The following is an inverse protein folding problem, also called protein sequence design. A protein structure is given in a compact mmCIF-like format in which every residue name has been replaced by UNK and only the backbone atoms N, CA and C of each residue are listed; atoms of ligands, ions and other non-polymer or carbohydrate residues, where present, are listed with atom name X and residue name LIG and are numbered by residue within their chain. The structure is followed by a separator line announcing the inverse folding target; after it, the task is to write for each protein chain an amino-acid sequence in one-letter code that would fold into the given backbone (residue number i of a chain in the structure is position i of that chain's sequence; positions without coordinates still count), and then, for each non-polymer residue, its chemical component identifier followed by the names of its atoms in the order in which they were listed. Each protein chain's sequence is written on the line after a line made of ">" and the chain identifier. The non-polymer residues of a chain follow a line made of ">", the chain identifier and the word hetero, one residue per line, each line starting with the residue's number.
data_IF_398994792376
#
_entry.id   IF_398994792376
#
_cell.length_a   1.000
_cell.length_b   1.000
_cell.length_c   1.000
_cell.angle_alpha   90.00
_cell.angle_beta   90.00
_cell.angle_gamma   90.00
#
_symmetry.space_group_name_H-M   'P 1'
#
loop_
_entity.id
_entity.type
_entity.pdbx_description
1 polymer ?
#
# COMPACT_ATOMS: atom_id res chain seq x y z
N UNK A 1 4.49 3.17 -3.24
CA UNK A 1 3.92 2.94 -1.44
C UNK A 1 3.41 1.94 -1.72
N UNK A 2 3.10 1.78 -0.03
CA UNK A 2 2.00 0.86 0.30
C UNK A 2 1.14 2.00 1.04
N UNK A 3 0.18 1.31 1.02
CA UNK A 3 -1.22 1.98 2.24
C UNK A 3 -1.66 0.65 3.54
N UNK A 4 -1.69 1.32 4.59
CA UNK A 4 -2.10 0.51 5.92
C UNK A 4 -3.58 0.71 6.00
N UNK A 5 -4.59 -0.29 5.92
CA UNK A 5 -6.05 0.06 6.17
C UNK A 5 -6.19 0.83 7.65
N UNK A 6 -7.10 1.57 7.81
CA UNK A 6 -7.51 2.92 8.80
C UNK A 6 -8.71 1.71 9.53
N UNK A 7 -9.14 2.47 10.39
CA UNK A 7 -9.95 1.84 11.24
C UNK A 7 -9.70 0.44 12.23
N UNK A 8 -10.36 0.09 13.66
CA UNK A 8 -9.68 -0.20 14.70
C UNK A 8 -9.03 -1.72 14.76
N UNK A 9 -9.74 -2.76 13.24
CA UNK A 9 -9.69 -3.85 13.82
C UNK A 9 -8.35 -4.04 13.17
N UNK A 10 -7.61 -3.22 12.56
CA UNK A 10 -6.16 -2.63 11.62
C UNK A 10 -5.23 -2.18 12.38
N UNK A 11 -5.49 -1.20 13.60
CA UNK A 11 -4.08 -0.23 14.49
C UNK A 11 -3.37 -1.30 14.79
N UNK A 12 -3.19 -2.40 15.22
CA UNK A 12 -2.37 -2.72 15.61
C UNK A 12 -1.57 -4.25 15.30
N UNK A 13 -1.70 -3.57 13.81
CA UNK A 13 -1.39 -4.87 13.05
C UNK A 13 -0.02 -4.30 12.34
N UNK A 14 0.85 -4.73 11.48
CA UNK A 14 1.99 -4.10 10.38
C UNK A 14 2.54 -4.91 9.76
N UNK A 15 2.17 -6.57 10.10
CA UNK A 15 2.81 -7.21 9.04
C UNK A 15 1.75 -8.00 7.97
N UNK A 16 1.65 -8.20 7.04
CA UNK A 16 0.63 -9.35 5.60
C UNK A 16 -0.87 -8.34 5.81
N UNK A 17 -0.85 -6.79 6.39
CA UNK A 17 -1.99 -6.17 6.19
C UNK A 17 -1.72 -4.83 5.47
N UNK A 18 -0.45 -4.30 4.68
CA UNK A 18 -0.66 -3.14 3.64
C UNK A 18 -0.99 -3.75 2.33
N UNK A 19 -1.70 -3.08 1.64
CA UNK A 19 -1.89 -2.93 0.38
C UNK A 19 -1.86 -1.74 -0.68
N UNK A 20 -1.58 -2.33 -2.07
CA UNK A 20 -1.71 -1.44 -2.90
C UNK A 20 -2.84 -0.42 -2.92
N UNK A 21 -2.89 1.16 -2.98
CA UNK A 21 -4.24 1.02 -3.12
C UNK A 21 -4.86 0.51 -4.29
N UNK A 22 -6.22 0.15 -4.04
CA UNK A 22 -7.35 0.25 -5.01
C UNK A 22 -9.06 -0.06 -4.83
N UNK A 23 -9.62 0.30 -5.65
CA UNK A 23 -10.97 0.11 -5.35
C UNK A 23 -11.71 -0.87 -6.22
N UNK A 24 -13.19 -0.69 -6.50
CA UNK A 24 -14.22 -1.29 -7.63
C UNK A 24 -14.12 -0.39 -8.83
N UNK A 25 -14.44 -0.69 -10.42
CA UNK A 25 -14.87 -0.31 -11.20
C UNK A 25 -16.08 0.31 -10.50
N UNK A 26 -16.44 1.82 -11.70
CA UNK A 26 -17.75 2.30 -11.46
C UNK A 26 -17.83 2.47 -13.01
N UNK A 27 -19.21 1.62 -13.30
CA UNK A 27 -19.97 1.51 -14.12
C UNK A 27 -19.12 1.14 -15.37
N UNK A 28 -18.72 1.78 -16.11
CA UNK A 28 -17.91 1.45 -17.60
C UNK A 28 -16.37 2.09 -17.65
N UNK A 29 -16.02 2.08 -16.44
CA UNK A 29 -14.66 2.84 -16.35
C UNK A 29 -13.98 1.76 -16.48
N UNK A 30 -12.93 2.45 -17.49
CA UNK A 30 -11.64 1.51 -18.03
C UNK A 30 -10.67 1.15 -16.76
N UNK A 31 -9.79 0.16 -16.34
CA UNK A 31 -9.15 -0.57 -15.36
C UNK A 31 -8.43 0.63 -14.70
N UNK A 32 -7.54 1.15 -15.66
CA UNK A 32 -6.54 2.44 -15.28
C UNK A 32 -6.64 3.73 -14.95
N UNK A 33 -8.06 3.94 -15.49
CA UNK A 33 -9.05 5.33 -15.18
C UNK A 33 -9.66 4.46 -13.69
N UNK A 34 -10.15 3.63 -12.95
CA UNK A 34 -10.61 3.08 -12.16
C UNK A 34 -9.45 3.40 -10.89
N UNK A 35 -8.17 2.59 -11.51
CA UNK A 35 -6.91 3.00 -10.25
C UNK A 35 -6.35 4.13 -10.36
N UNK A 36 -6.19 5.51 -11.38
CA UNK A 36 -6.13 6.19 -10.95
C UNK A 36 -7.04 7.23 -10.16
N UNK A 37 -8.03 7.50 -9.99
CA UNK A 37 -9.52 7.80 -9.19
C UNK A 37 -9.27 7.41 -7.56
N UNK A 38 -9.23 5.80 -7.80
CA UNK A 38 -9.18 5.18 -6.28
C UNK A 38 -7.75 5.84 -5.58
N UNK A 39 -6.98 5.61 -6.55
CA UNK A 39 -5.44 6.18 -5.63
C UNK A 39 -5.39 7.33 -5.10
N UNK A 40 -6.01 8.67 -6.02
CA UNK A 40 -6.43 9.72 -5.20
C UNK A 40 -7.45 9.43 -4.28
N UNK A 41 -8.25 8.81 -4.08
CA UNK A 41 -8.99 8.91 -3.01
C UNK A 41 -8.93 8.24 -1.80
N UNK A 42 -8.04 7.17 -2.34
CA UNK A 42 -7.32 6.45 -1.08
C UNK A 42 -6.19 7.48 -0.03
N UNK A 43 -5.66 8.36 -1.55
CA UNK A 43 -4.35 9.02 -0.60
C UNK A 43 -4.14 9.90 -0.98
N UNK A 44 -5.31 10.81 -1.85
CA UNK A 44 -5.12 12.40 -1.91
C UNK A 44 -3.84 12.77 -3.32
N UNK A 45 -3.39 11.97 -3.59
CA UNK A 45 -2.17 11.88 -4.62
C UNK A 45 -2.97 12.02 -6.44
N UNK A 46 -2.63 12.65 -7.03
CA UNK A 46 -3.14 12.03 -8.27
C UNK A 46 -1.98 11.55 -9.04
N UNK A 47 -2.72 10.48 -9.71
CA UNK A 47 -1.58 9.98 -10.40
C UNK A 47 -1.44 9.83 -12.10
N UNK A 48 -0.48 10.26 -12.66
CA UNK A 48 -0.27 11.09 -13.87
C UNK A 48 1.04 10.53 -14.39
N UNK A 49 1.43 10.06 -15.46
CA UNK A 49 2.53 9.68 -16.15
C UNK A 49 2.76 8.31 -17.04
N UNK A 50 3.66 7.74 -16.78
CA UNK A 50 3.98 6.76 -17.76
C UNK A 50 3.86 5.39 -17.06
N UNK A 51 2.52 4.34 -17.27
CA UNK A 51 2.82 3.57 -16.34
C UNK A 51 3.03 2.44 -16.93
N UNK A 52 3.17 1.28 -16.14
CA UNK A 52 4.05 0.03 -16.03
C UNK A 52 2.75 -1.33 -16.21
N UNK A 53 2.18 -1.72 -16.83
CA UNK A 53 1.49 -2.58 -16.25
C UNK A 53 1.65 -4.14 -15.91
N UNK A 54 1.26 -4.14 -14.47
CA UNK A 54 1.97 -4.90 -13.90
C UNK A 54 0.89 -6.40 -14.16
N UNK A 55 -0.23 -6.37 -14.52
CA UNK A 55 -1.42 -7.19 -14.90
C UNK A 55 -1.93 -7.80 -13.62
N UNK A 56 -2.67 -8.70 -13.49
CA UNK A 56 -3.46 -9.10 -12.51
C UNK A 56 -3.39 -10.42 -11.89
N UNK A 57 -3.57 -10.29 -10.49
CA UNK A 57 -3.40 -11.34 -9.81
C UNK A 57 -4.74 -11.53 -8.70
N UNK A 58 -4.95 -12.99 -8.02
CA UNK A 58 -6.20 -13.22 -7.54
C UNK A 58 -5.74 -12.58 -6.03
N UNK A 59 -6.42 -11.65 -5.49
CA UNK A 59 -6.77 -11.13 -4.45
C UNK A 59 -7.74 -12.76 -3.24
N UNK A 60 -8.67 -12.85 -3.90
CA UNK A 60 -9.66 -14.08 -3.19
C UNK A 60 -10.23 -14.62 -4.28
N UNK A 61 -10.81 -16.08 -3.69
CA UNK A 61 -11.74 -16.54 -4.86
C UNK A 61 -12.67 -15.72 -5.59
N UNK A 62 -13.29 -14.44 -4.96
CA UNK A 62 -14.28 -13.85 -5.78
C UNK A 62 -13.13 -12.39 -6.18
N UNK A 63 -11.63 -12.37 -5.94
CA UNK A 63 -11.13 -10.83 -6.06
C UNK A 63 -10.10 -11.24 -7.24
N UNK A 64 -10.08 -10.90 -8.19
CA UNK A 64 -8.95 -10.37 -9.04
C UNK A 64 -8.82 -8.77 -8.97
N UNK A 65 -7.35 -8.49 -8.99
CA UNK A 65 -6.82 -7.06 -8.85
C UNK A 65 -5.90 -7.12 -9.94
N UNK A 66 -5.94 -6.42 -10.53
CA UNK A 66 -5.30 -5.27 -11.52
C UNK A 66 -4.31 -4.32 -11.03
N UNK A 67 -3.22 -3.82 -11.71
CA UNK A 67 -2.38 -3.10 -10.42
C UNK A 67 -1.23 -2.42 -12.11
N UNK A 68 -1.23 -1.43 -11.65
CA UNK A 68 -0.53 -0.74 -12.29
C UNK A 68 1.15 0.19 -11.63
N UNK A 69 2.08 -0.04 -12.27
CA UNK A 69 3.55 0.87 -11.25
C UNK A 69 3.65 1.91 -11.81
N UNK A 70 3.81 3.19 -11.19
CA UNK A 70 4.58 4.26 -11.54
C UNK A 70 5.51 4.84 -10.72
N UNK A 71 6.37 5.46 -11.47
CA UNK A 71 7.30 6.11 -10.52
C UNK A 71 7.27 7.26 -10.36
N UNK A 72 6.60 7.79 -9.26
CA UNK A 72 6.79 9.33 -8.48
C UNK A 72 7.19 9.19 -7.07
N UNK A 73 7.80 10.42 -7.02
CA UNK A 73 8.35 11.09 -5.62
C UNK A 73 7.21 11.09 -4.95
N UNK A 74 6.50 11.08 -3.56
CA UNK A 74 5.45 11.71 -3.02
C UNK A 74 5.91 11.89 -1.78
N UNK A 75 5.71 12.62 -0.98
CA UNK A 75 5.69 13.29 0.36
C UNK A 75 4.42 12.18 1.49
N UNK A 76 4.48 10.70 1.41
CA UNK A 76 3.29 10.20 2.32
C UNK A 76 3.26 10.95 3.64
N UNK A 77 3.99 11.88 3.67
CA UNK A 77 3.29 12.42 5.09
C UNK A 77 1.81 13.83 4.85
N UNK A 78 1.86 13.40 3.30
CA UNK A 78 0.44 14.47 2.81
C UNK A 78 -0.87 13.79 2.84
N UNK A 79 -0.48 12.33 2.87
CA UNK A 79 -2.18 11.59 2.89
C UNK A 79 -3.20 11.67 3.27
N UNK A 80 -3.99 11.89 2.66
CA UNK A 80 -5.42 12.31 3.11
C UNK A 80 -6.17 10.98 2.44
N UNK A 81 -7.17 10.11 3.56
CA UNK A 81 -8.03 9.08 2.99
C UNK A 81 -9.06 9.44 2.97
N UNK A 82 -10.59 8.92 2.05
CA UNK A 82 -11.50 9.18 2.40
C UNK A 82 -12.01 8.52 3.94
N UNK A 83 -13.23 8.85 4.28
CA UNK A 83 -13.85 8.44 5.56
C UNK A 83 -15.13 7.34 5.17
N UNK A 84 -14.93 5.92 6.34
CA UNK A 84 -16.36 5.28 6.18
C UNK A 84 -16.98 5.18 8.05
N UNK A 85 -18.14 5.10 7.23
CA UNK A 85 -18.58 4.99 8.90
C UNK A 85 -18.58 2.96 9.21
N UNK A 86 -18.37 3.21 10.88
CA UNK A 86 -18.17 2.00 11.56
C UNK A 86 -18.60 1.78 12.92
N UNK A 87 -19.32 1.04 12.95
CA UNK A 87 -19.97 0.53 14.33
C UNK A 87 -18.70 0.19 15.46
N UNK A 88 -18.22 0.59 16.34
CA UNK A 88 -17.21 0.15 17.58
C UNK A 88 -16.95 0.89 18.61
N UNK A 89 -17.90 -0.15 19.52
CA UNK A 89 -17.08 -1.41 19.52
C UNK A 89 -18.55 -2.28 18.93
N UNK A 90 -18.22 -3.62 18.87
CA UNK A 90 -19.22 -4.13 18.27
C UNK A 90 -20.50 -4.09 19.13
N UNK A 91 -21.60 -3.79 18.41
CA UNK A 91 -22.68 -4.11 19.41
C UNK A 91 -23.11 -2.99 20.39
N UNK A 92 -22.24 -1.43 20.29
CA UNK A 92 -22.65 -0.89 21.15
C UNK A 92 -22.99 0.32 20.74
N UNK A 93 -24.11 0.56 19.15
CA UNK A 93 -24.48 1.55 18.97
C UNK A 93 -23.80 2.88 18.24
N UNK A 94 -22.51 2.64 18.53
CA UNK A 94 -21.69 3.96 18.29
C UNK A 94 -21.20 3.78 17.18
N UNK A 95 -21.73 4.72 16.16
CA UNK A 95 -20.71 4.70 14.63
C UNK A 95 -19.74 5.84 14.99
N UNK A 96 -18.93 5.47 14.35
CA UNK A 96 -17.76 6.73 14.08
C UNK A 96 -17.18 6.66 12.58
N UNK A 97 -16.37 7.58 11.79
CA UNK A 97 -15.81 7.79 10.92
C UNK A 97 -14.30 6.86 11.23
N UNK A 98 -13.79 6.33 10.24
CA UNK A 98 -12.18 6.47 10.05
C UNK A 98 -11.85 6.30 9.05
N UNK A 99 -10.46 6.50 8.51
CA UNK A 99 -10.20 6.80 7.10
C UNK A 99 -10.17 5.21 6.76
N UNK A 100 -10.25 5.08 5.13
CA UNK A 100 -9.67 4.14 4.54
C UNK A 100 -8.23 3.51 4.86
N UNK A 101 -8.07 4.46 4.58
CA UNK A 101 -6.40 4.54 4.94
C UNK A 101 -6.10 5.48 6.08
N UNK A 102 -5.28 4.62 6.84
CA UNK A 102 -4.72 5.52 8.28
C UNK A 102 -2.99 5.75 7.93
N UNK A 103 -2.20 5.38 7.22
CA UNK A 103 -0.66 5.56 6.82
C UNK A 103 -0.63 5.19 5.45
N UNK A 104 0.64 5.60 5.07
CA UNK A 104 1.06 5.21 3.76
C UNK A 104 2.44 5.18 4.09
N UNK A 105 3.45 4.48 3.56
CA UNK A 105 4.83 3.64 3.45
C UNK A 105 5.58 3.50 2.16
N UNK A 106 6.54 4.04 2.45
CA UNK A 106 8.07 3.30 1.23
C UNK A 106 8.62 2.76 2.09
N UNK A 107 9.30 1.79 1.38
CA UNK A 107 9.98 0.60 2.11
C UNK A 107 10.74 -0.02 1.37
N UNK A 108 11.73 -0.84 1.93
CA UNK A 108 12.97 -1.45 0.60
C UNK A 108 12.01 -2.73 0.51
N UNK A 109 12.29 -3.54 -0.36
CA UNK A 109 11.88 -4.75 -1.16
C UNK A 109 11.56 -5.85 -0.16
N UNK A 110 12.50 -6.21 0.97
CA UNK A 110 12.08 -7.05 1.74
C UNK A 110 11.42 -6.62 2.58
N UNK A 111 11.42 -5.84 3.39
CA UNK A 111 10.63 -5.02 4.59
C UNK A 111 8.74 -5.14 3.57
N UNK A 112 8.90 -4.57 2.53
CA UNK A 112 7.65 -4.03 2.08
C UNK A 112 7.01 -5.77 1.24
N UNK A 113 7.72 -6.49 1.14
CA UNK A 113 7.20 -8.16 1.48
C UNK A 113 6.42 -8.59 2.26
N UNK A 114 6.90 -8.53 3.53
CA UNK A 114 6.66 -8.25 5.09
C UNK A 114 5.49 -8.07 5.71
N UNK A 115 5.05 -6.51 4.89
CA UNK A 115 4.46 -5.73 5.16
C UNK A 115 2.97 -6.00 4.28
N UNK A 116 3.17 -6.31 3.23
CA UNK A 116 2.10 -6.50 2.18
C UNK A 116 1.56 -7.47 2.48
N UNK A 117 -0.27 -7.21 2.14
CA UNK A 117 -0.81 -8.67 2.02
C UNK A 117 0.15 -9.88 1.26
N UNK A 118 -0.30 -10.84 1.56
CA UNK A 118 0.77 -11.74 0.58
C UNK A 118 -0.03 -12.40 -0.37
N UNK A 119 -1.12 -12.01 -1.02
CA UNK A 119 -1.78 -12.12 -2.30
C UNK A 119 -1.25 -11.06 -2.92
N UNK A 120 -0.21 -9.73 -2.59
CA UNK A 120 -0.30 -8.90 -3.43
C UNK A 120 1.54 -8.55 -3.67
N UNK A 121 2.16 -9.66 -2.94
CA UNK A 121 3.61 -10.00 -3.14
C UNK A 121 4.14 -10.14 -5.04
N UNK A 122 3.12 -10.94 -5.24
CA UNK A 122 3.91 -10.84 -6.73
C UNK A 122 3.79 -9.97 -7.71
N UNK A 123 2.95 -8.36 -7.00
CA UNK A 123 3.36 -7.83 -7.91
C UNK A 123 4.34 -7.16 -7.61
N UNK A 124 5.10 -6.44 -6.65
CA UNK A 124 6.44 -6.60 -6.13
C UNK A 124 7.65 -7.51 -7.48
N UNK A 125 7.20 -8.91 -7.06
CA UNK A 125 8.12 -9.60 -8.08
C UNK A 125 8.07 -9.23 -9.46
N UNK A 126 7.08 -8.81 -10.01
CA UNK A 126 7.01 -8.65 -11.83
C UNK A 126 7.34 -6.99 -11.55
N UNK A 127 7.10 -6.19 -10.78
CA UNK A 127 7.69 -5.02 -10.73
C UNK A 127 9.10 -5.00 -10.86
N UNK A 128 10.01 -5.68 -9.99
CA UNK A 128 11.33 -6.08 -9.99
C UNK A 128 12.07 -6.79 -11.63
N UNK A 129 10.92 -7.83 -11.76
CA UNK A 129 11.40 -8.15 -13.09
C UNK A 129 11.54 -7.05 -14.24
N UNK A 130 10.83 -6.35 -14.50
CA UNK A 130 10.27 -5.56 -15.71
C UNK A 130 11.59 -4.65 -15.63
N UNK A 131 11.45 -3.84 -14.18
CA UNK A 131 12.75 -2.73 -14.41
C UNK A 131 14.05 -3.52 -14.27
N UNK A 132 14.27 -4.87 -14.34
CA UNK A 132 15.55 -5.47 -14.09
C UNK A 132 16.30 -5.06 -12.53
N UNK A 133 15.44 -5.43 -11.71
CA UNK A 133 16.15 -4.64 -10.53
C UNK A 133 17.04 -6.33 -10.10
N UNK A 134 18.16 -5.56 -9.80
CA UNK A 134 19.55 -6.48 -9.36
C UNK A 134 19.56 -6.29 -8.34
N UNK A 135 19.47 -6.61 -7.39
CA UNK A 135 19.62 -7.27 -5.42
C UNK A 135 21.07 -6.58 -5.61
N UNK A 136 21.92 -5.66 -5.63
CA UNK A 136 22.97 -5.43 -5.04
C UNK A 136 22.67 -5.75 -3.18
N UNK A 137 23.40 -6.97 -3.05
CA UNK A 137 24.10 -7.52 -2.06
C UNK A 137 24.87 -6.72 -1.28
N UNK A 138 24.73 -5.48 -0.31
CA UNK A 138 25.67 -4.98 0.33
C UNK A 138 26.04 -5.80 1.27
N UNK A 139 27.45 -6.34 1.23
CA UNK A 139 27.91 -6.65 2.53
C UNK A 139 27.56 -6.28 3.30
N UNK A 140 26.86 -6.75 4.44
CA UNK A 140 26.70 -6.45 5.72
C UNK A 140 28.19 -6.48 6.45
N UNK A 141 28.89 -5.18 6.03
CA UNK A 141 30.12 -5.01 7.07
C UNK A 141 29.28 -4.41 8.36
N UNK A 142 29.83 -5.40 9.64
CA UNK A 142 29.10 -5.30 11.26
C UNK A 142 30.45 -4.38 11.15
N UNK A 143 30.02 -2.87 10.95
CA UNK A 143 30.44 -1.64 11.42
C UNK A 143 30.55 -1.49 13.31
N UNK A 144 31.29 -1.77 14.06
CA UNK A 144 31.49 -1.53 15.25
C UNK A 144 31.38 -0.32 15.44
N UNK A 145 30.10 0.17 16.21
CA UNK A 145 29.96 1.79 16.36
C UNK A 145 30.32 2.10 17.96
N UNK A 146 30.35 2.74 18.77
CA UNK A 146 30.71 2.91 19.97
C UNK A 146 29.16 3.91 20.32
N UNK A 147 28.15 3.64 21.09
CA UNK A 147 27.05 4.20 21.65
C UNK A 147 27.68 5.31 22.85
N UNK A 148 27.22 6.21 22.81
CA UNK A 148 27.45 6.98 23.93
C UNK A 148 26.07 8.08 24.39
N UNK A 149 25.97 7.86 25.70
CA UNK A 149 24.67 8.83 25.74
C UNK A 149 24.85 9.64 27.13
N UNK A 150 24.08 10.76 27.49
CA UNK A 150 23.86 11.31 28.47
C UNK A 150 22.67 11.15 28.82
N UNK A 151 22.30 11.38 30.65
CA UNK A 151 21.17 11.23 31.07
C UNK A 151 20.42 12.42 30.59
#
# INVERSE_FOLDING_TARGET
>A
MLVHPGGPFWANKDYGVWSIPKGLPEGHEKPLDTAKREFKEETGFEADGEFIDLGELNQSRKKIVHVWALEKDLDISNVVSNTFPLEWPKNSGKVHEYPEVDRAGWFDIELAKKKIRKEQIGFIDRLMGIINYSQKKEPLEKKRYRQTTLF
#
